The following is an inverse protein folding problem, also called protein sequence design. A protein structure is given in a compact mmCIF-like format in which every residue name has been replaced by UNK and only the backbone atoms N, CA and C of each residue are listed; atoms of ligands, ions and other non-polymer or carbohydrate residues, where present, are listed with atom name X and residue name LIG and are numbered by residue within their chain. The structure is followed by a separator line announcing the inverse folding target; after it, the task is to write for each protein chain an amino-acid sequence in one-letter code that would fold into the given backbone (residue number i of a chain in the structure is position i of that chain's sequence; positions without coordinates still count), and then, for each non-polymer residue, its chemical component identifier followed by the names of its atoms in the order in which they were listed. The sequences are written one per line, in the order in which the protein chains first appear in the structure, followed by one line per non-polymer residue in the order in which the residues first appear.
data_IF_338698648882
#
_entry.id   IF_338698648882
#
_cell.length_a   1.000
_cell.length_b   1.000
_cell.length_c   1.000
_cell.angle_alpha   90.00
_cell.angle_beta   90.00
_cell.angle_gamma   90.00
#
_symmetry.space_group_name_H-M   'P 1'
#
loop_
_entity.id
_entity.type
_entity.pdbx_description
1 polymer ?
#
# COMPACT_ATOMS: atom_id res chain seq x y z
N UNK A 1 3.10 28.39 23.19
CA UNK A 1 2.67 27.14 23.62
C UNK A 1 3.24 25.58 23.40
N UNK A 2 4.37 25.58 24.30
CA UNK A 2 5.50 24.02 24.18
C UNK A 2 5.29 23.98 25.84
N UNK A 3 4.58 22.40 25.70
CA UNK A 3 4.87 21.77 26.80
C UNK A 3 5.26 20.82 26.34
N UNK A 4 7.30 20.96 26.17
CA UNK A 4 8.19 19.93 26.41
C UNK A 4 8.00 18.96 27.03
N UNK A 5 7.02 17.62 26.67
CA UNK A 5 6.99 16.48 27.37
C UNK A 5 8.16 15.60 27.72
N UNK A 6 8.78 16.21 29.17
CA UNK A 6 9.55 15.87 30.00
C UNK A 6 9.56 14.31 30.64
N UNK A 7 10.23 14.01 30.55
CA UNK A 7 9.91 12.08 31.86
C UNK A 7 10.35 11.12 30.35
N UNK A 8 9.99 9.97 31.17
CA UNK A 8 10.64 8.65 30.48
C UNK A 8 9.69 8.40 29.36
N UNK A 9 8.26 8.93 28.85
CA UNK A 9 7.34 8.99 27.92
C UNK A 9 8.02 9.74 26.62
N UNK A 10 8.68 11.13 27.28
CA UNK A 10 9.26 11.86 26.27
C UNK A 10 10.49 10.87 25.25
N UNK A 11 11.34 10.11 26.39
CA UNK A 11 13.03 9.35 25.69
C UNK A 11 12.05 8.46 25.04
N UNK A 12 11.36 7.37 25.42
CA UNK A 12 10.85 6.39 24.74
C UNK A 12 10.22 6.93 23.33
N UNK A 13 9.82 8.05 23.41
CA UNK A 13 9.29 8.76 21.85
C UNK A 13 10.16 8.89 20.75
N UNK A 14 11.49 9.66 21.90
CA UNK A 14 12.47 10.10 20.93
C UNK A 14 13.37 8.84 20.09
N UNK A 15 13.40 7.57 21.43
CA UNK A 15 13.86 6.46 21.03
C UNK A 15 13.29 6.19 19.34
N UNK A 16 11.53 5.91 20.06
CA UNK A 16 10.68 5.05 18.58
C UNK A 16 10.99 5.83 17.32
N UNK A 17 11.00 6.99 17.38
CA UNK A 17 11.76 8.37 15.78
C UNK A 17 13.05 8.02 15.22
N UNK A 18 13.79 7.61 16.28
CA UNK A 18 15.39 7.55 15.84
C UNK A 18 15.05 5.92 15.50
N UNK A 19 14.13 5.24 16.10
CA UNK A 19 14.27 3.83 15.64
C UNK A 19 13.54 3.82 14.36
N UNK A 20 12.43 4.38 13.66
CA UNK A 20 12.01 4.43 12.80
C UNK A 20 12.93 5.30 11.59
N UNK A 21 13.22 6.42 12.15
CA UNK A 21 13.85 6.88 10.87
C UNK A 21 15.42 6.28 10.62
N UNK A 22 16.17 5.08 11.30
CA UNK A 22 16.79 4.30 11.25
C UNK A 22 16.38 3.40 9.88
N UNK A 23 15.13 2.64 10.39
CA UNK A 23 14.56 1.69 9.64
C UNK A 23 14.08 1.91 7.70
N UNK A 24 13.88 3.72 8.49
CA UNK A 24 13.10 3.89 6.77
C UNK A 24 14.81 4.19 6.17
N UNK A 25 15.66 4.52 6.33
CA UNK A 25 16.93 4.59 5.98
C UNK A 25 17.48 3.53 5.00
N UNK A 26 17.73 2.51 5.70
CA UNK A 26 17.90 0.97 5.73
C UNK A 26 17.40 0.14 4.95
N UNK A 27 15.76 1.01 4.84
CA UNK A 27 14.65 0.21 3.73
C UNK A 27 14.62 0.79 2.31
N UNK A 28 15.22 2.52 2.65
CA UNK A 28 15.24 3.08 1.13
C UNK A 28 16.01 2.55 0.44
N UNK A 29 17.56 2.57 0.82
CA UNK A 29 18.90 2.05 0.89
C UNK A 29 19.12 0.93 -0.06
N UNK A 30 17.97 0.10 0.77
CA UNK A 30 17.79 -1.60 0.03
C UNK A 30 16.49 -1.56 -1.17
N UNK A 31 15.88 -0.72 -0.91
CA UNK A 31 14.40 -0.71 -2.07
C UNK A 31 14.62 -0.21 -2.90
N UNK A 32 14.96 1.37 -2.58
CA UNK A 32 15.06 2.27 -3.96
C UNK A 32 14.60 1.84 -5.86
N UNK A 33 15.85 0.77 -5.73
CA UNK A 33 16.06 0.86 -7.22
C UNK A 33 14.66 -0.30 -7.92
N UNK A 34 14.42 -1.49 -6.40
CA UNK A 34 12.97 -1.86 -6.83
C UNK A 34 11.88 -1.70 -6.99
N UNK A 35 11.60 -0.85 -5.93
CA UNK A 35 10.49 0.06 -6.03
C UNK A 35 10.27 1.35 -7.13
N UNK A 36 11.44 1.82 -7.56
CA UNK A 36 11.40 2.58 -8.78
C UNK A 36 10.71 1.74 -9.98
N UNK A 37 11.44 0.58 -10.31
CA UNK A 37 11.10 -0.36 -11.19
C UNK A 37 9.89 -1.15 -11.42
N UNK A 38 9.18 -1.45 -9.85
CA UNK A 38 8.04 -1.56 -9.97
C UNK A 38 6.88 -0.28 -10.43
N UNK A 39 7.24 0.43 -9.64
CA UNK A 39 6.29 1.73 -10.31
C UNK A 39 6.33 1.91 -12.08
N UNK A 40 7.51 1.74 -12.04
CA UNK A 40 7.51 1.69 -13.50
C UNK A 40 6.32 0.44 -14.69
N UNK A 41 6.60 -0.51 -14.22
CA UNK A 41 5.64 -1.49 -14.58
C UNK A 41 4.48 -1.45 -14.30
N UNK A 42 4.00 -1.01 -13.01
CA UNK A 42 2.64 -0.52 -12.87
C UNK A 42 2.09 0.78 -14.04
N UNK A 43 2.57 1.57 -13.93
CA UNK A 43 2.60 2.97 -14.93
C UNK A 43 1.88 2.24 -16.40
N UNK A 44 3.13 1.31 -16.98
CA UNK A 44 3.13 0.30 -18.32
C UNK A 44 1.44 -0.20 -18.47
N UNK A 45 1.05 -0.89 -16.97
CA UNK A 45 -0.16 -1.88 -16.92
C UNK A 45 -1.31 -0.74 -17.07
N UNK A 46 -1.54 0.36 -15.91
CA UNK A 46 -1.95 1.72 -16.22
C UNK A 46 -1.97 1.74 -17.59
N UNK A 47 -0.87 2.31 -17.87
CA UNK A 47 -1.16 2.93 -19.64
C UNK A 47 -1.83 1.91 -20.80
N UNK A 48 -2.11 0.69 -20.65
CA UNK A 48 -2.72 -0.16 -21.34
C UNK A 48 -4.19 -0.69 -20.61
N UNK A 49 -4.73 0.52 -19.64
CA UNK A 49 -6.16 0.50 -19.16
C UNK A 49 -6.22 -0.78 -18.23
N UNK A 50 -5.17 -1.11 -16.97
CA UNK A 50 -5.20 -2.15 -16.06
C UNK A 50 -5.71 -0.92 -14.91
N UNK A 51 -5.92 -1.89 -13.90
CA UNK A 51 -6.55 -1.25 -13.07
C UNK A 51 -5.34 -1.62 -11.35
N UNK A 52 -5.43 -0.92 -10.85
CA UNK A 52 -5.17 -1.74 -9.14
C UNK A 52 -5.94 -2.36 -8.33
N UNK A 53 -5.77 -3.55 -7.66
CA UNK A 53 -6.21 -4.15 -6.78
C UNK A 53 -5.47 -4.22 -5.66
N UNK A 54 -6.00 -3.36 -4.57
CA UNK A 54 -5.19 -3.42 -3.36
C UNK A 54 -5.87 -4.16 -1.92
N UNK A 55 -5.44 -5.39 -1.66
CA UNK A 55 -5.56 -6.43 -0.69
C UNK A 55 -5.45 -6.24 0.45
N UNK A 56 -6.54 -6.18 1.90
CA UNK A 56 -5.92 -6.52 3.11
C UNK A 56 -7.32 -7.73 3.67
N UNK A 57 -6.91 -8.21 4.70
CA UNK A 57 -7.85 -9.16 5.56
C UNK A 57 -7.71 -8.80 7.13
N UNK A 58 -6.27 -8.36 7.53
CA UNK A 58 -6.18 -7.87 8.60
C UNK A 58 -7.01 -6.14 9.42
N UNK A 59 -7.13 -6.04 10.02
CA UNK A 59 -7.42 -4.93 10.69
C UNK A 59 -6.68 -3.65 9.54
N UNK A 60 -5.52 -3.65 9.96
CA UNK A 60 -4.30 -3.03 9.52
C UNK A 60 -3.91 -2.89 7.91
N UNK A 61 -3.96 -3.94 7.45
CA UNK A 61 -4.03 -4.37 5.90
C UNK A 61 -5.55 -3.70 5.04
N UNK A 62 -6.47 -3.89 6.32
CA UNK A 62 -7.58 -3.43 5.11
C UNK A 62 -7.64 -1.50 5.07
N UNK A 63 -6.96 -0.81 6.17
CA UNK A 63 -6.87 0.43 6.54
C UNK A 63 -5.80 0.84 5.32
N UNK A 64 -4.42 0.36 4.77
CA UNK A 64 -3.50 0.24 4.06
C UNK A 64 -4.41 0.22 2.20
N UNK A 65 -5.00 -1.00 2.33
CA UNK A 65 -5.41 -1.28 0.83
C UNK A 65 -6.27 -0.19 0.46
N UNK A 66 -7.71 0.17 1.47
CA UNK A 66 -8.09 1.30 1.10
C UNK A 66 -7.42 2.78 0.98
N UNK A 67 -6.29 3.10 1.70
CA UNK A 67 -5.84 4.30 1.86
C UNK A 67 -5.10 4.56 0.86
N UNK A 68 -4.29 3.36 -0.02
CA UNK A 68 -3.55 3.34 -1.25
C UNK A 68 -4.62 3.37 -2.25
N UNK A 69 -5.86 2.84 -2.33
CA UNK A 69 -7.01 2.87 -3.42
C UNK A 69 -7.40 4.39 -3.66
N UNK A 70 -7.67 5.00 -2.72
CA UNK A 70 -8.50 6.24 -2.75
C UNK A 70 -7.29 6.96 -2.90
N UNK A 71 -5.77 7.43 -2.52
CA UNK A 71 -4.93 7.77 -3.29
C UNK A 71 -4.67 7.48 -4.58
N UNK A 72 -5.01 6.35 -5.34
CA UNK A 72 -5.38 6.42 -7.02
C UNK A 72 -6.21 6.90 -7.16
N UNK A 73 -7.68 7.08 -6.99
CA UNK A 73 -9.10 7.20 -7.47
C UNK A 73 -8.71 8.71 -7.18
N UNK A 74 -8.77 9.72 -6.08
CA UNK A 74 -8.73 10.46 -6.04
C UNK A 74 -7.23 11.26 -5.33
N UNK A 75 -6.67 12.06 -6.91
CA UNK A 75 -5.25 11.89 -6.12
C UNK A 75 -4.76 13.14 -5.45
N UNK A 76 -4.28 13.67 -4.17
CA UNK A 76 -4.41 14.82 -3.59
C UNK A 76 -3.33 15.74 -4.60
N UNK A 77 -2.60 15.27 -5.63
CA UNK A 77 -1.93 16.47 -6.23
C UNK A 77 -2.41 16.98 -7.55
N UNK A 78 -2.14 18.27 -7.24
CA UNK A 78 -3.32 19.00 -8.68
C UNK A 78 -2.51 18.62 -9.75
N UNK A 79 -3.95 18.25 -10.69
CA UNK A 79 -3.13 18.31 -12.51
C UNK A 79 -3.43 16.79 -12.54
N UNK A 80 -3.17 15.93 -11.52
CA UNK A 80 -2.72 14.33 -11.84
C UNK A 80 -4.21 14.12 -12.14
N UNK A 81 -4.09 12.83 -13.60
CA UNK A 81 -5.19 11.97 -13.64
C UNK A 81 -5.25 10.78 -12.31
N UNK A 82 -6.71 11.09 -12.35
CA UNK A 82 -7.37 9.84 -11.20
C UNK A 82 -6.87 8.17 -11.83
N UNK A 83 -6.42 7.37 -11.24
CA UNK A 83 -6.09 5.83 -12.09
C UNK A 83 -7.02 5.26 -11.26
N UNK A 84 -7.62 4.24 -11.96
CA UNK A 84 -8.38 3.19 -11.15
C UNK A 84 -7.85 2.16 -10.44
N UNK A 85 -8.43 2.05 -9.30
CA UNK A 85 -8.20 0.94 -8.10
C UNK A 85 -9.77 0.54 -7.47
N UNK A 86 -9.39 -0.50 -7.12
CA UNK A 86 -10.44 -1.27 -5.94
C UNK A 86 -9.43 -1.71 -4.79
N UNK A 87 -9.84 -1.15 -3.37
CA UNK A 87 -9.70 -1.93 -2.09
C UNK A 87 -10.24 -3.24 -2.14
N UNK A 88 -10.27 -4.40 -1.92
CA UNK A 88 -10.95 -6.00 -1.49
C UNK A 88 -10.49 -5.56 -0.08
N UNK A 89 -10.96 -5.81 0.65
CA UNK A 89 -11.19 -6.22 2.10
C UNK A 89 -11.91 -7.73 2.53
N UNK A 90 -11.05 -7.69 4.03
CA UNK A 90 -12.04 -9.18 4.43
C UNK A 90 -13.45 -9.30 4.67
N UNK A 91 -14.05 -8.17 5.02
CA UNK A 91 -16.01 -7.40 5.08
C UNK A 91 -16.42 -8.28 3.88
N UNK A 92 -15.52 -8.22 2.51
CA UNK A 92 -16.32 -8.56 1.37
C UNK A 92 -16.63 -10.07 1.41
N UNK A 93 -15.98 -11.04 2.21
CA UNK A 93 -15.74 -12.46 2.04
C UNK A 93 -14.45 -12.69 2.03
N UNK A 94 -14.22 -13.74 1.74
CA UNK A 94 -12.47 -14.28 1.01
C UNK A 94 -12.20 -13.37 0.30
N UNK A 95 -11.13 -13.14 0.42
CA UNK A 95 -9.86 -12.34 -0.48
C UNK A 95 -9.59 -13.14 -1.97
N UNK A 96 -9.54 -14.20 -1.81
CA UNK A 96 -9.39 -15.24 -3.30
C UNK A 96 -10.25 -15.10 -4.13
N UNK A 97 -11.73 -15.05 -3.85
CA UNK A 97 -13.01 -15.03 -4.10
C UNK A 97 -13.40 -13.95 -4.74
N UNK A 98 -13.12 -13.11 -4.22
CA UNK A 98 -13.28 -11.46 -4.47
C UNK A 98 -11.89 -10.85 -6.00
N UNK A 99 -10.76 -11.58 -5.63
CA UNK A 99 -10.16 -11.17 -6.44
C UNK A 99 -10.32 -12.03 -7.72
N UNK A 100 -10.41 -13.34 -7.85
CA UNK A 100 -10.96 -14.19 -8.81
C UNK A 100 -12.10 -13.58 -9.60
N UNK A 101 -13.17 -12.90 -9.07
CA UNK A 101 -14.12 -12.06 -9.93
C UNK A 101 -13.67 -11.17 -10.40
N UNK A 102 -12.75 -9.96 -9.64
CA UNK A 102 -12.42 -8.97 -10.29
C UNK A 102 -11.28 -9.00 -11.20
N UNK A 103 -10.11 -9.53 -11.02
CA UNK A 103 -9.21 -9.60 -11.69
C UNK A 103 -9.07 -9.68 -13.06
N UNK A 104 -8.20 -8.75 -14.09
CA UNK A 104 -7.90 -8.91 -15.33
C UNK A 104 -6.93 -9.26 -15.75
N UNK A 105 -6.53 -9.37 -16.83
CA UNK A 105 -5.24 -9.54 -17.23
C UNK A 105 -4.04 -8.39 -16.62
N UNK A 106 -4.41 -7.28 -17.15
CA UNK A 106 -3.88 -5.79 -17.23
C UNK A 106 -3.77 -5.29 -15.66
N UNK A 107 -4.44 -5.86 -14.96
CA UNK A 107 -4.51 -5.10 -13.63
C UNK A 107 -3.24 -5.49 -12.67
N UNK A 108 -2.98 -4.63 -11.15
CA UNK A 108 -1.49 -4.78 -11.06
C UNK A 108 -2.35 -5.19 -9.59
N UNK A 109 -2.16 -6.28 -8.85
CA UNK A 109 -2.68 -6.95 -7.50
C UNK A 109 -1.50 -6.23 -6.55
N UNK A 110 -1.72 -5.52 -5.42
CA UNK A 110 -1.13 -5.45 -4.48
C UNK A 110 -1.61 -5.88 -3.05
N UNK A 111 -0.81 -6.44 -2.39
CA UNK A 111 -1.21 -7.19 -1.08
C UNK A 111 -0.52 -6.84 0.12
N UNK A 112 -0.99 -6.41 1.48
CA UNK A 112 -0.87 -5.92 2.16
C UNK A 112 -0.36 -6.82 3.26
N UNK A 113 -0.15 -8.24 3.31
CA UNK A 113 -0.36 -9.03 4.37
C UNK A 113 0.55 -9.85 3.80
N UNK A 114 1.11 -11.23 3.89
CA UNK A 114 2.13 -11.98 3.52
C UNK A 114 0.97 -13.35 3.14
N UNK A 115 -0.12 -13.73 3.52
CA UNK A 115 -0.79 -14.36 3.57
C UNK A 115 -1.89 -14.27 2.19
N UNK A 116 -2.25 -13.03 2.34
CA UNK A 116 -2.55 -12.70 1.23
C UNK A 116 -2.12 -12.57 -0.25
N UNK A 117 -0.33 -12.71 -0.32
CA UNK A 117 0.34 -13.25 -1.35
C UNK A 117 -0.04 -14.43 -2.26
N UNK A 118 -0.74 -15.38 -0.97
CA UNK A 118 -1.17 -16.61 -1.66
C UNK A 118 -2.67 -16.54 -2.84
N UNK A 119 -2.92 -15.57 -2.61
CA UNK A 119 -4.27 -15.56 -3.65
C UNK A 119 -3.64 -14.56 -4.83
N UNK A 120 -2.58 -14.52 -4.70
CA UNK A 120 -1.98 -13.91 -6.26
C UNK A 120 -1.13 -14.88 -7.48
N UNK A 121 -1.38 -16.01 -6.67
CA UNK A 121 -0.51 -16.77 -7.55
C UNK A 121 -1.68 -17.53 -8.56
N UNK A 122 -2.89 -17.17 -8.50
CA UNK A 122 -4.24 -17.45 -9.58
C UNK A 122 -4.45 -16.38 -10.75
N UNK A 123 -4.13 -15.40 -10.24
CA UNK A 123 -3.72 -14.02 -11.23
C UNK A 123 -2.96 -14.07 -12.32
#
# INVERSE_FOLDING_TARGET
MSGVLRGPIAARIDELLERRAGADVAYFDAESERLAGLCHRMAERFARGGRLLALGASPQARSDARHVAVEFVHPVIVGKRALPALGLAGEGGPLEAQTDLAAEPEDIVMAFESEAAGAVHLA
#
